data_IF_067236076055
#
_entry.id   IF_067236076055
#
_cell.length_a   1.000
_cell.length_b   1.000
_cell.length_c   1.000
_cell.angle_alpha   90.00
_cell.angle_beta   90.00
_cell.angle_gamma   90.00
#
_symmetry.space_group_name_H-M   'P 1'
#
loop_
_entity.id
_entity.type
_entity.pdbx_description
1 polymer ?
#
# COMPACT_ATOMS: atom_id res chain seq x y z
N UNK A 1 18.09 -0.55 15.81
CA UNK A 1 15.97 -0.59 15.99
C UNK A 1 15.59 -1.91 15.37
N UNK A 2 14.58 -2.63 16.10
CA UNK A 2 13.92 -3.85 15.77
C UNK A 2 12.85 -3.36 14.89
N UNK A 3 11.66 -4.04 13.95
CA UNK A 3 10.96 -3.92 13.52
C UNK A 3 9.85 -3.15 14.34
N UNK A 4 9.96 -3.97 15.34
CA UNK A 4 8.67 -3.94 15.71
C UNK A 4 8.55 -1.92 16.69
N UNK A 5 9.89 -1.72 16.60
CA UNK A 5 10.64 -0.13 17.23
C UNK A 5 10.09 0.31 16.02
N UNK A 6 10.08 0.05 15.13
CA UNK A 6 10.29 1.38 13.93
C UNK A 6 8.54 1.28 13.49
N UNK A 7 7.73 0.46 13.69
CA UNK A 7 6.55 0.32 13.53
C UNK A 7 5.61 1.09 14.75
N UNK A 8 6.16 1.03 15.81
CA UNK A 8 5.74 1.88 17.07
C UNK A 8 6.47 3.45 16.94
N UNK A 9 7.23 4.10 16.48
CA UNK A 9 8.30 5.03 16.18
C UNK A 9 7.76 5.75 15.10
N UNK A 10 7.25 5.33 14.22
CA UNK A 10 6.16 5.58 12.89
C UNK A 10 4.84 5.84 13.35
N UNK A 11 4.09 5.20 14.21
CA UNK A 11 2.56 5.39 14.62
C UNK A 11 2.86 6.35 15.63
N UNK A 12 3.89 6.76 16.69
CA UNK A 12 3.45 7.60 17.07
C UNK A 12 3.91 9.03 16.93
N UNK A 13 4.30 9.11 15.49
CA UNK A 13 4.09 10.53 15.01
C UNK A 13 2.82 11.42 15.02
N UNK A 14 2.66 12.78 15.16
CA UNK A 14 1.88 13.65 15.33
C UNK A 14 0.59 13.35 14.61
N UNK A 15 0.75 13.90 13.11
CA UNK A 15 0.19 13.61 11.84
C UNK A 15 -0.47 12.35 11.94
N UNK A 16 0.08 10.80 12.37
CA UNK A 16 -0.63 9.90 12.21
C UNK A 16 -1.48 9.90 13.84
N UNK A 17 -1.27 10.08 14.87
CA UNK A 17 -2.33 10.15 15.35
C UNK A 17 -2.89 11.38 15.55
N UNK A 18 -3.04 12.77 14.81
CA UNK A 18 -3.92 13.27 14.34
C UNK A 18 -5.09 12.72 13.40
N UNK A 19 -4.80 11.86 12.56
CA UNK A 19 -5.23 10.84 11.76
C UNK A 19 -6.32 9.61 12.11
N UNK A 20 -5.56 9.24 13.39
CA UNK A 20 -6.59 8.30 14.37
C UNK A 20 -7.49 8.93 15.22
N UNK A 21 -7.03 10.05 15.32
CA UNK A 21 -8.13 10.94 16.34
C UNK A 21 -9.29 11.57 15.53
N UNK A 22 -8.89 11.56 14.16
CA UNK A 22 -10.17 12.35 13.26
C UNK A 22 -11.20 11.85 12.71
N UNK A 23 -11.10 10.32 13.16
CA UNK A 23 -12.34 9.19 12.47
C UNK A 23 -12.15 8.45 13.32
N UNK A 24 -13.06 7.93 14.30
CA UNK A 24 -13.48 6.99 14.79
C UNK A 24 -13.47 5.37 14.74
N UNK A 25 -12.63 4.27 14.82
CA UNK A 25 -12.71 3.10 14.15
C UNK A 25 -13.93 2.51 13.93
N UNK A 26 -15.15 2.33 14.38
CA UNK A 26 -16.52 2.13 14.01
C UNK A 26 -16.65 3.20 12.72
N UNK A 27 -16.43 4.62 12.94
CA UNK A 27 -16.57 5.06 10.87
C UNK A 27 -16.04 4.89 10.12
N UNK A 28 -14.61 4.39 10.77
CA UNK A 28 -13.87 4.07 9.12
C UNK A 28 -14.32 2.17 8.88
N UNK A 29 -15.08 1.95 10.01
CA UNK A 29 -15.57 0.34 9.78
C UNK A 29 -16.45 0.67 8.73
N UNK A 30 -17.13 1.17 8.92
CA UNK A 30 -18.45 1.55 8.04
C UNK A 30 -18.50 1.96 6.49
N UNK A 31 -17.05 2.62 6.11
CA UNK A 31 -16.55 3.06 4.78
C UNK A 31 -16.95 1.40 3.87
N UNK A 32 -17.34 1.61 3.05
CA UNK A 32 -17.38 0.62 1.96
C UNK A 32 -16.22 0.17 1.28
N UNK A 33 -15.40 -0.77 0.83
CA UNK A 33 -14.76 -1.35 0.30
C UNK A 33 -14.52 -0.51 -1.22
N UNK A 34 -13.67 0.27 -1.38
CA UNK A 34 -13.49 0.99 -2.88
C UNK A 34 -13.11 -0.50 -3.90
N UNK A 35 -13.49 0.10 -4.84
CA UNK A 35 -13.24 -1.27 -6.23
C UNK A 35 -12.81 -0.11 -7.63
N UNK A 36 -11.61 -0.28 -7.91
CA UNK A 36 -10.75 -0.43 -9.07
C UNK A 36 -11.84 0.00 -9.98
N UNK A 37 -11.76 0.95 -10.69
CA UNK A 37 -12.42 1.82 -12.38
C UNK A 37 -11.75 0.50 -13.00
N UNK A 38 -12.53 0.13 -14.25
CA UNK A 38 -12.57 -0.79 -14.84
C UNK A 38 -12.65 -0.49 -16.48
N UNK A 39 -12.11 -1.26 -17.78
CA UNK A 39 -12.96 -0.67 -18.98
C UNK A 39 -14.10 -1.16 -19.30
N UNK A 40 -15.03 -1.02 -19.80
CA UNK A 40 -16.11 -1.58 -20.63
C UNK A 40 -15.75 -2.45 -20.90
N UNK A 41 -16.89 -3.53 -20.37
CA UNK A 41 -16.64 -4.73 -21.45
C UNK A 41 -16.43 -4.67 -22.61
N UNK A 42 -17.71 -4.51 -23.38
CA UNK A 42 -17.08 -4.66 -24.92
C UNK A 42 -16.13 -3.61 -25.35
N UNK A 43 -16.26 -2.54 -24.69
CA UNK A 43 -14.62 -1.64 -25.34
C UNK A 43 -13.35 -2.48 -25.13
N UNK A 44 -13.18 -3.09 -24.21
CA UNK A 44 -11.85 -4.01 -23.81
C UNK A 44 -11.98 -5.37 -24.70
N UNK A 45 -12.57 -5.68 -25.01
CA UNK A 45 -12.48 -6.95 -26.07
C UNK A 45 -12.31 -6.95 -27.35
N UNK A 46 -11.54 -5.43 -28.09
CA UNK A 46 -11.25 -5.19 -28.97
C UNK A 46 -10.37 -4.43 -28.88
N UNK A 47 -9.00 -4.05 -27.67
CA UNK A 47 -8.34 -3.92 -27.46
C UNK A 47 -7.33 -4.29 -26.55
N UNK A 48 -6.00 -4.03 -26.31
CA UNK A 48 -4.80 -4.41 -25.46
C UNK A 48 -4.44 -3.81 -24.31
N UNK A 49 -5.72 -3.02 -23.86
CA UNK A 49 -5.01 -1.88 -23.16
C UNK A 49 -5.25 -2.42 -21.15
N UNK A 50 -4.46 -1.91 -20.34
CA UNK A 50 -4.88 -2.36 -19.65
C UNK A 50 -6.19 -2.11 -18.83
N UNK A 51 -6.94 -3.46 -17.92
CA UNK A 51 -8.35 -3.35 -18.06
C UNK A 51 -8.26 -2.94 -16.98
N UNK A 52 -8.14 -3.06 -16.18
CA UNK A 52 -7.91 -2.08 -14.45
C UNK A 52 -7.32 -0.79 -14.35
N UNK A 53 -8.42 0.07 -14.39
CA UNK A 53 -7.73 1.61 -14.52
C UNK A 53 -7.09 2.51 -13.34
N UNK A 54 -7.06 1.21 -12.43
CA UNK A 54 -6.44 1.87 -10.55
C UNK A 54 -7.46 2.41 -9.76
N UNK A 55 -6.96 3.19 -9.18
CA UNK A 55 -7.49 4.25 -8.10
C UNK A 55 -7.39 5.62 -8.41
N UNK A 56 -8.48 6.51 -8.24
CA UNK A 56 -8.07 8.16 -8.49
C UNK A 56 -7.98 8.41 -7.13
N UNK A 57 -7.18 9.95 -7.14
CA UNK A 57 -6.08 9.97 -5.51
C UNK A 57 -7.31 10.24 -4.60
N UNK A 58 -8.60 10.90 -4.80
CA UNK A 58 -10.02 10.60 -3.46
C UNK A 58 -10.03 9.64 -3.62
N UNK A 59 -10.61 8.06 -4.52
CA UNK A 59 -10.79 7.07 -4.38
C UNK A 59 -9.66 6.14 -3.30
N UNK A 60 -8.39 6.70 -3.63
CA UNK A 60 -7.36 6.01 -3.05
C UNK A 60 -7.70 6.96 -1.46
N UNK A 61 -7.75 7.70 -1.02
CA UNK A 61 -7.65 8.48 0.33
C UNK A 61 -8.95 8.16 1.19
N UNK A 62 -10.11 7.78 0.38
CA UNK A 62 -11.30 6.84 0.96
C UNK A 62 -10.57 5.65 1.37
N UNK A 63 -10.25 4.80 0.58
CA UNK A 63 -10.03 3.34 1.04
C UNK A 63 -9.19 3.24 1.94
N UNK A 64 -7.81 4.30 2.13
CA UNK A 64 -6.88 4.57 2.97
C UNK A 64 -7.45 4.73 4.26
N UNK A 65 -8.50 5.68 4.44
CA UNK A 65 -9.32 5.89 5.47
C UNK A 65 -10.07 4.88 6.41
N UNK A 66 -9.87 3.59 5.81
CA UNK A 66 -10.37 2.32 6.09
C UNK A 66 -9.30 1.49 7.17
N UNK A 67 -8.20 2.02 7.35
CA UNK A 67 -7.10 1.51 8.02
C UNK A 67 -7.29 1.76 9.11
N UNK A 68 -7.40 1.02 10.20
CA UNK A 68 -7.65 1.02 11.85
C UNK A 68 -6.01 1.57 12.14
N UNK A 69 -5.14 1.16 11.62
CA UNK A 69 -3.57 1.45 11.99
C UNK A 69 -3.26 0.94 13.33
N UNK A 70 -3.88 -0.30 13.57
CA UNK A 70 -3.56 -1.14 14.02
C UNK A 70 -1.83 -1.35 14.76
N UNK A 71 -2.20 -1.18 16.53
CA UNK A 71 -0.92 -1.54 17.08
C UNK A 71 0.42 -2.43 16.74
N UNK A 72 -0.37 -3.71 16.10
CA UNK A 72 0.08 -4.91 15.73
C UNK A 72 -0.65 -5.33 14.46
N UNK A 73 0.18 -4.87 13.28
CA UNK A 73 -0.39 -4.97 12.20
C UNK A 73 0.07 -6.41 11.37
N UNK A 74 -1.08 -7.30 11.79
CA UNK A 74 -0.90 -8.49 11.42
C UNK A 74 -0.81 -8.77 9.73
N UNK A 75 -1.55 -7.90 9.14
CA UNK A 75 -1.13 -7.51 7.25
C UNK A 75 0.16 -7.32 7.00
N UNK A 76 0.94 -6.86 7.60
CA UNK A 76 2.54 -7.15 7.89
C UNK A 76 3.15 -8.32 7.61
N UNK A 77 2.82 -9.65 8.26
CA UNK A 77 3.09 -10.83 8.37
C UNK A 77 2.40 -11.55 7.34
N UNK A 78 1.02 -11.21 6.97
CA UNK A 78 0.82 -11.57 5.13
C UNK A 78 1.60 -11.33 4.05
N UNK A 79 2.75 -10.13 4.09
CA UNK A 79 3.85 -9.95 3.07
C UNK A 79 4.68 -10.48 3.13
N UNK A 80 4.95 -11.18 1.95
CA UNK A 80 6.38 -11.67 2.26
C UNK A 80 7.50 -10.60 1.87
N UNK A 81 7.65 -9.92 1.63
CA UNK A 81 8.85 -8.66 1.72
C UNK A 81 8.29 -7.76 2.88
N UNK A 82 7.68 -7.97 3.70
CA UNK A 82 7.30 -7.33 5.15
C UNK A 82 7.08 -5.56 4.87
N UNK A 83 6.70 -4.92 3.87
CA UNK A 83 6.32 -3.95 3.77
C UNK A 83 5.69 -3.32 4.99
N UNK A 84 5.93 -1.86 5.23
CA UNK A 84 5.35 -1.57 6.39
C UNK A 84 3.67 -1.07 5.72
N UNK A 85 2.69 -1.75 5.73
CA UNK A 85 1.66 -1.34 5.25
C UNK A 85 0.91 -0.31 5.71
N UNK A 86 0.87 -0.54 7.21
CA UNK A 86 -0.38 0.65 7.69
C UNK A 86 0.56 2.35 7.68
N UNK A 87 1.76 2.24 7.35
CA UNK A 87 2.93 3.66 7.04
C UNK A 87 2.33 4.31 5.77
N UNK A 88 2.33 3.04 4.98
CA UNK A 88 2.24 3.57 3.59
C UNK A 88 0.59 4.47 3.53
N UNK A 89 -0.56 3.38 4.03
CA UNK A 89 -1.57 3.38 3.79
C UNK A 89 -2.02 4.94 4.52
N UNK A 90 -1.52 5.05 5.67
CA UNK A 90 -2.00 6.22 6.31
C UNK A 90 -1.27 7.76 5.82
N UNK A 91 -0.20 7.16 5.19
CA UNK A 91 0.41 8.59 4.50
C UNK A 91 -0.55 8.41 2.88
N UNK A 92 -1.01 7.88 2.27
CA UNK A 92 -1.76 8.33 1.45
C UNK A 92 -3.44 8.63 1.94
N UNK A 93 -3.97 8.52 3.08
CA UNK A 93 -5.34 8.68 3.88
C UNK A 93 -4.41 10.46 3.86
N UNK A 94 -3.56 10.56 4.12
CA UNK A 94 -2.77 12.12 4.44
C UNK A 94 -2.35 12.82 3.24
N UNK A 95 -2.71 12.31 1.87
CA UNK A 95 -2.38 12.73 0.78
C UNK A 95 -0.65 12.45 0.42
N UNK A 96 0.08 12.40 1.12
CA UNK A 96 1.55 11.98 1.40
C UNK A 96 1.96 11.01 -0.05
N UNK A 97 1.38 11.09 -0.93
CA UNK A 97 1.59 9.86 -2.03
C UNK A 97 3.23 9.50 -1.98
N UNK A 98 3.83 10.22 -2.45
CA UNK A 98 5.08 10.23 -2.92
C UNK A 98 6.07 9.71 -1.63
N UNK A 99 5.64 10.06 -0.10
CA UNK A 99 6.07 9.72 0.78
C UNK A 99 5.61 7.68 1.15
N UNK A 100 4.07 7.75 0.68
CA UNK A 100 3.68 6.22 0.85
C UNK A 100 4.69 5.44 -0.66
N UNK A 101 4.70 5.75 -1.62
CA UNK A 101 5.71 5.51 -2.55
C UNK A 101 7.09 4.76 -2.31
N UNK A 102 7.69 6.08 -1.43
CA UNK A 102 8.62 5.49 -0.86
C UNK A 102 8.85 4.59 0.37
N UNK A 103 7.98 4.63 1.78
CA UNK A 103 7.71 3.54 2.00
C UNK A 103 7.45 1.89 1.63
N UNK A 104 7.10 1.91 0.33
CA UNK A 104 7.04 0.40 0.25
C UNK A 104 7.87 0.06 -0.95
N UNK A 105 9.20 1.31 -1.19
CA UNK A 105 10.30 1.00 -1.74
C UNK A 105 11.48 0.31 -0.82
N UNK A 106 11.47 0.86 0.74
CA UNK A 106 12.12 0.56 1.45
C UNK A 106 12.28 -1.34 1.86
N UNK A 107 11.12 -2.04 1.04
CA UNK A 107 11.50 -3.51 1.21
C UNK A 107 10.99 -4.24 -0.06
N UNK A 108 10.03 -3.25 -1.15
CA UNK A 108 9.50 -4.00 -2.16
C UNK A 108 10.50 -3.37 -3.38
N UNK A 109 10.96 -3.51 -4.44
CA UNK A 109 11.95 -3.64 -5.42
C UNK A 109 10.88 -3.01 -6.53
N UNK A 110 9.42 -3.61 -6.36
CA UNK A 110 8.84 -3.65 -7.73
C UNK A 110 7.09 -3.83 -7.37
N UNK A 111 6.99 -2.21 -6.92
CA UNK A 111 5.61 -1.91 -6.34
C UNK A 111 4.88 -2.10 -7.23
N UNK A 112 4.53 -1.52 -7.85
CA UNK A 112 3.58 -1.49 -9.18
C UNK A 112 3.46 -2.71 -9.39
N UNK A 113 4.43 -3.56 -9.78
CA UNK A 113 4.18 -5.28 -10.55
C UNK A 113 3.43 -6.09 -9.38
N UNK A 114 4.02 -5.89 -7.24
CA UNK A 114 3.34 -6.35 -6.95
C UNK A 114 1.60 -5.78 -6.40
N UNK A 115 1.53 -4.76 -6.87
CA UNK A 115 0.13 -3.89 -6.60
C UNK A 115 -0.84 -4.88 -7.73
N UNK A 116 -0.37 -5.37 -8.91
CA UNK A 116 -1.13 -5.68 -9.72
C UNK A 116 -1.56 -7.38 -10.04
N UNK A 117 -0.22 -7.87 -10.00
CA UNK A 117 -0.37 -9.27 -9.63
C UNK A 117 -0.11 -10.08 -8.36
N UNK A 118 0.29 -9.80 -6.96
CA UNK A 118 0.40 -10.45 -5.89
C UNK A 118 -1.20 -10.90 -5.36
N UNK A 119 -1.44 -12.08 -5.17
CA UNK A 119 -2.65 -12.74 -4.30
C UNK A 119 -2.77 -12.37 -3.06
N UNK A 120 -3.05 -10.55 -2.84
CA UNK A 120 -3.36 -10.01 -1.48
C UNK A 120 -4.40 -10.88 -0.74
N UNK A 121 -5.93 -11.38 -1.01
CA UNK A 121 -6.48 -11.93 -1.09
C UNK A 121 -6.29 -13.14 -0.06
N UNK A 122 -4.86 -13.88 -0.43
CA UNK A 122 -4.15 -14.75 0.12
C UNK A 122 -2.97 -14.34 1.59
N UNK A 123 -2.86 -13.05 1.30
CA UNK A 123 -1.76 -12.72 1.64
C UNK A 123 -1.87 -11.68 2.90
N UNK A 124 -1.27 -10.38 2.99
CA UNK A 124 -1.59 -9.49 3.71
C UNK A 124 -2.93 -8.72 3.73
N UNK A 125 -4.15 -9.08 2.67
CA UNK A 125 -5.72 -8.88 2.59
C UNK A 125 -6.68 -9.68 3.66
N UNK A 126 -5.55 -11.09 4.06
CA UNK A 126 -6.44 -12.27 4.49
C UNK A 126 -5.42 -12.21 5.64
N UNK A 127 -4.80 -11.67 5.97
CA UNK A 127 -4.25 -11.00 7.74
C UNK A 127 -4.78 -9.62 7.74
N UNK A 128 -5.68 -9.03 6.89
CA UNK A 128 -6.11 -7.90 7.89
C UNK A 128 -7.26 -7.83 8.68
N UNK A 129 -7.30 -7.29 10.20
CA UNK A 129 -8.25 -7.22 10.67
C UNK A 129 -9.34 -7.56 10.31
N UNK A 130 -9.99 -6.85 9.92
CA UNK A 130 -11.45 -6.86 8.54
C UNK A 130 -11.98 -8.47 8.28
N UNK A 131 -10.79 -8.95 7.79
CA UNK A 131 -11.07 -10.60 7.52
C UNK A 131 -11.29 -11.24 8.51
N UNK A 132 -9.97 -10.87 9.38
CA UNK A 132 -9.83 -12.06 10.51
C UNK A 132 -10.59 -11.68 12.09
N UNK A 133 -11.52 -10.54 12.24
CA UNK A 133 -12.32 -10.43 13.19
C UNK A 133 -13.72 -9.72 13.10
N UNK A 134 -13.70 -9.06 11.77
CA UNK A 134 -14.69 -8.39 11.61
C UNK A 134 -15.55 -8.62 10.73
N UNK A 135 -15.69 -9.57 10.04
CA UNK A 135 -16.24 -10.66 8.69
C UNK A 135 -16.51 -9.45 7.54
N UNK A 136 -15.48 -8.24 7.71
CA UNK A 136 -15.97 -7.71 6.43
C UNK A 136 -14.57 -7.50 5.36
N UNK A 137 -14.83 -6.80 3.94
CA UNK A 137 -13.78 -7.12 2.97
C UNK A 137 -12.46 -6.54 4.09
N UNK A 138 -11.42 -6.67 3.58
CA UNK A 138 -10.26 -5.99 3.84
C UNK A 138 -10.18 -4.67 3.35
N UNK A 139 -9.07 -3.88 3.93
CA UNK A 139 -8.26 -2.48 2.77
C UNK A 139 -7.79 -3.18 1.45
N UNK A 140 -8.18 -2.50 0.91
CA UNK A 140 -7.70 -2.79 -0.52
C UNK A 140 -5.95 -2.60 -0.43
N UNK A 141 -5.44 -3.63 0.22
CA UNK A 141 -3.49 -2.90 0.02
C UNK A 141 -3.27 -2.86 -1.11
N UNK A 142 -3.29 -3.61 -1.95
CA UNK A 142 -3.15 -4.29 -3.44
C UNK A 142 -3.13 -2.97 -3.98
N UNK A 143 -4.63 -2.52 -4.56
CA UNK A 143 -4.95 -1.64 -4.84
C UNK A 143 -4.45 0.04 -4.92
N UNK A 144 -3.81 0.11 -3.44
CA UNK A 144 -3.16 1.63 -2.51
C UNK A 144 -1.80 1.43 -2.85
N UNK A 145 -1.26 0.19 -2.90
CA UNK A 145 0.19 -0.09 -3.16
C UNK A 145 -0.03 -0.20 -5.21
N UNK A 146 -0.29 -0.26 -5.64
CA UNK A 146 -0.57 -0.03 -7.31
C UNK A 146 -0.90 1.52 -7.59
N UNK A 147 -1.35 2.43 -6.74
CA UNK A 147 -1.73 3.69 -6.95
C UNK A 147 -0.92 4.36 -6.21
N UNK A 148 -0.11 4.60 -5.30
CA UNK A 148 1.20 4.87 -4.96
C UNK A 148 2.24 4.60 -5.43
N UNK A 149 2.58 3.76 -6.48
CA UNK A 149 4.14 3.31 -7.56
C UNK A 149 3.21 3.73 -8.59
N UNK A 150 1.95 3.95 -9.19
CA UNK A 150 1.59 4.37 -9.98
C UNK A 150 2.02 5.94 -10.24
N UNK A 151 1.08 7.01 -9.64
CA UNK A 151 1.42 8.26 -8.63
C UNK A 151 3.29 8.50 -8.96
N UNK A 152 3.76 7.72 -8.40
CA UNK A 152 4.82 8.36 -8.57
C UNK A 152 5.69 8.49 -9.95
N UNK A 153 5.38 6.88 -10.37
CA UNK A 153 5.77 7.08 -11.68
C UNK A 153 5.06 7.95 -13.17
N UNK A 154 4.04 8.75 -12.91
CA UNK A 154 3.41 9.05 -13.55
C UNK A 154 4.04 11.10 -13.00
N UNK A 155 4.07 11.31 -11.99
CA UNK A 155 4.23 12.67 -11.18
C UNK A 155 6.20 12.55 -12.08
N UNK A 156 6.70 11.86 -12.56
CA UNK A 156 8.09 11.91 -12.86
C UNK A 156 9.12 12.02 -11.66
N UNK A 157 8.68 12.14 -10.47
CA UNK A 157 9.53 12.16 -9.22
C UNK A 157 9.93 10.88 -8.50
N UNK A 158 10.37 10.16 -9.43
CA UNK A 158 10.84 8.66 -8.80
C UNK A 158 11.69 9.33 -7.71
N UNK A 159 11.62 8.44 -6.83
CA UNK A 159 12.70 8.08 -5.72
C UNK A 159 13.70 6.70 -6.05
N UNK A 160 14.66 7.52 -5.79
CA UNK A 160 15.96 6.60 -5.87
C UNK A 160 16.73 6.30 -5.13
N UNK A 161 17.28 5.02 -4.40
CA UNK A 161 17.41 4.70 -3.17
C UNK A 161 18.66 4.99 -3.00
N UNK A 162 19.66 5.83 -2.18
CA UNK A 162 20.93 5.86 -1.40
C UNK A 162 21.87 4.67 -1.75
N UNK A 163 22.59 4.75 -3.06
CA UNK A 163 23.35 3.60 -2.74
C UNK A 163 24.43 3.84 -1.62
N UNK A 164 24.70 2.44 -1.14
CA UNK A 164 25.68 2.79 -0.29
C UNK A 164 26.94 2.32 -0.89
N UNK A 165 28.16 2.79 0.06
CA UNK A 165 29.52 2.38 -0.42
C UNK A 165 29.63 0.87 -0.55
N UNK A 166 30.62 0.76 -1.91
CA UNK A 166 31.12 -0.28 -2.47
C UNK A 166 31.54 -0.73 -1.30
N UNK A 167 31.04 -2.29 -0.63
CA UNK A 167 31.30 -3.03 0.23
C UNK A 167 32.40 -4.86 -0.44
N UNK A 168 32.62 -4.30 -1.39
CA UNK A 168 34.09 -5.36 -2.22
C UNK A 168 33.14 -6.88 -2.58
N UNK A 169 31.73 -6.72 -2.62
CA UNK A 169 31.06 -7.82 -2.91
C UNK A 169 30.74 -8.01 -4.70
N UNK A 170 30.52 -9.09 -5.49
CA UNK A 170 30.84 -8.89 -6.80
C UNK A 170 29.04 -10.01 -6.92
N UNK A 171 28.92 -9.13 -7.48
CA UNK A 171 27.57 -9.35 -8.12
C UNK A 171 26.78 -9.89 -9.50
N UNK A 172 26.59 -10.59 -10.34
CA UNK A 172 26.03 -10.86 -11.36
C UNK A 172 24.58 -10.69 -11.76
N UNK A 173 23.68 -9.71 -12.17
CA UNK A 173 22.58 -10.35 -12.55
C UNK A 173 22.48 -10.70 -13.96
N UNK A 174 21.95 -11.57 -14.13
CA UNK A 174 21.62 -12.50 -15.31
C UNK A 174 19.40 -12.09 -15.94
N UNK A 175 19.60 -11.43 -17.00
CA UNK A 175 18.26 -11.39 -17.86
C UNK A 175 18.07 -9.61 -17.16
N UNK A 176 19.01 -8.99 -17.25
CA UNK A 176 18.68 -8.01 -17.19
C UNK A 176 18.75 -6.89 -18.47
#
# INVERSE_FOLDING_TARGET
MTIEEIIAARRAQSWREELRKSKKNKERTDIPRVHMNELDPEYRSHNKEEVNLGLTAEQAMMEAQRCLDCPNPTCMNGCPVSINIPTFVKQIEKGDFLEAAKTLKETSALPAVCGRVCPQEKQCESQCIYTQKLGKEAVAIGYLERFAADYERESGQISIPVIPEKNGIKVAVIGS
#
